data_IF_915465141397
#
_entry.id   IF_915465141397
#
_cell.length_a   1.000
_cell.length_b   1.000
_cell.length_c   1.000
_cell.angle_alpha   90.00
_cell.angle_beta   90.00
_cell.angle_gamma   90.00
#
_symmetry.space_group_name_H-M   'P 1'
#
loop_
_entity.id
_entity.type
_entity.pdbx_description
1 polymer ?
#
# COMPACT_ATOMS: atom_id res chain seq x y z
N UNK A 1 -11.09 -1.12 -19.24
CA UNK A 1 -11.20 -1.04 -17.80
C UNK A 1 -12.49 -1.87 -17.03
N UNK A 2 -12.07 -2.46 -16.24
CA UNK A 2 -12.93 -3.15 -15.41
C UNK A 2 -13.40 -2.89 -13.54
N UNK A 3 -14.99 -2.55 -13.22
CA UNK A 3 -15.08 -2.05 -11.90
C UNK A 3 -16.07 -3.18 -11.26
N UNK A 4 -16.06 -4.18 -12.02
CA UNK A 4 -16.82 -5.41 -11.09
C UNK A 4 -15.64 -6.50 -10.56
N UNK A 5 -15.19 -6.45 -9.90
CA UNK A 5 -14.17 -7.67 -8.98
C UNK A 5 -13.75 -7.59 -7.94
N UNK A 6 -14.90 -8.49 -7.23
CA UNK A 6 -15.37 -8.79 -5.61
C UNK A 6 -14.83 -10.34 -5.39
N UNK A 7 -14.20 -11.12 -6.07
CA UNK A 7 -13.48 -12.07 -6.17
C UNK A 7 -12.04 -12.34 -5.52
N UNK A 8 -11.25 -12.70 -4.61
CA UNK A 8 -9.66 -12.38 -4.69
C UNK A 8 -9.18 -13.34 -5.64
N UNK A 9 -9.40 -14.26 -6.02
CA UNK A 9 -9.02 -15.45 -6.86
C UNK A 9 -9.02 -14.72 -7.89
N UNK A 10 -10.43 -13.92 -8.77
CA UNK A 10 -9.98 -12.77 -10.28
C UNK A 10 -8.87 -12.31 -9.89
N UNK A 11 -8.81 -11.34 -8.99
CA UNK A 11 -7.64 -10.53 -8.45
C UNK A 11 -6.41 -10.94 -8.76
N UNK A 12 -6.19 -12.42 -7.99
CA UNK A 12 -4.93 -13.42 -8.16
C UNK A 12 -4.49 -13.76 -9.77
N UNK A 13 -5.50 -14.10 -10.29
CA UNK A 13 -5.37 -14.04 -12.27
C UNK A 13 -5.03 -13.02 -12.60
N UNK A 14 -5.56 -11.80 -12.36
CA UNK A 14 -5.70 -10.73 -13.28
C UNK A 14 -3.95 -10.05 -12.72
N UNK A 15 -3.53 -10.08 -11.41
CA UNK A 15 -2.32 -9.70 -10.92
C UNK A 15 -0.63 -10.29 -11.57
N UNK A 16 -1.18 -11.64 -11.92
CA UNK A 16 -0.06 -12.01 -13.04
C UNK A 16 0.22 -11.48 -14.21
N UNK A 17 -0.98 -10.88 -14.63
CA UNK A 17 -0.53 -9.88 -16.26
C UNK A 17 0.31 -8.92 -15.78
N UNK A 18 1.45 -8.65 -16.63
CA UNK A 18 2.42 -7.71 -16.17
C UNK A 18 2.02 -6.32 -16.52
N UNK A 19 0.47 -5.79 -17.02
CA UNK A 19 0.02 -4.52 -17.51
C UNK A 19 -1.34 -4.45 -17.01
N UNK A 20 -1.49 -5.34 -15.65
CA UNK A 20 -2.65 -5.54 -14.99
C UNK A 20 -2.41 -4.39 -13.36
N UNK A 21 -3.12 -3.06 -13.17
CA UNK A 21 -3.09 -2.47 -12.58
C UNK A 21 -4.10 -2.35 -11.32
N UNK A 22 -3.60 -2.90 -10.18
CA UNK A 22 -5.30 -2.51 -9.39
C UNK A 22 -5.28 -1.31 -8.53
N UNK A 23 -6.53 -0.65 -8.74
CA UNK A 23 -6.24 0.92 -7.98
C UNK A 23 -7.91 0.70 -6.93
N UNK A 24 -7.63 1.11 -5.63
CA UNK A 24 -8.75 1.72 -5.18
C UNK A 24 -9.13 2.69 -4.93
N UNK A 25 -10.38 3.42 -5.09
CA UNK A 25 -10.62 5.16 -4.64
C UNK A 25 -11.85 4.69 -3.64
N UNK A 26 -11.38 5.40 -3.41
CA UNK A 26 -12.32 5.55 -1.49
C UNK A 26 -12.84 6.84 -0.94
N UNK A 27 -13.83 7.28 -0.40
CA UNK A 27 -13.82 8.70 0.42
C UNK A 27 -14.35 8.34 1.60
N UNK A 28 -13.95 9.53 2.59
CA UNK A 28 -14.44 9.49 3.79
C UNK A 28 -16.12 9.36 3.90
N UNK A 29 -16.69 8.65 5.18
CA UNK A 29 -17.94 8.01 4.96
C UNK A 29 -18.52 8.94 5.29
N UNK A 30 -18.66 10.13 5.78
CA UNK A 30 -19.43 11.48 5.55
C UNK A 30 -19.70 12.64 4.62
N UNK A 31 -18.56 12.04 3.34
CA UNK A 31 -18.59 12.75 1.99
C UNK A 31 -19.44 11.84 1.62
N UNK A 32 -19.21 9.91 1.80
CA UNK A 32 -19.95 9.36 1.21
C UNK A 32 -21.77 9.59 1.47
N UNK A 33 -21.90 9.60 2.73
CA UNK A 33 -23.14 9.79 2.78
C UNK A 33 -23.64 11.09 2.22
N UNK A 34 -23.20 12.14 2.22
CA UNK A 34 -23.50 13.04 1.74
C UNK A 34 -24.04 13.11 0.35
N UNK A 35 -22.94 12.42 -0.43
CA UNK A 35 -23.11 12.15 -1.68
C UNK A 35 -24.30 11.52 -2.03
N UNK A 36 -24.88 10.48 -1.14
CA UNK A 36 -25.82 9.26 -1.03
C UNK A 36 -27.47 10.39 -1.01
N UNK A 37 -27.36 10.98 0.39
CA UNK A 37 -28.32 12.06 0.68
C UNK A 37 -28.54 13.13 -0.76
N UNK A 38 -27.60 13.26 -1.30
CA UNK A 38 -28.02 14.30 -2.72
C UNK A 38 -28.63 13.63 -4.14
N UNK A 39 -28.39 12.35 -4.00
CA UNK A 39 -28.38 11.71 -4.99
C UNK A 39 -30.22 10.87 -4.71
N UNK A 40 -30.37 10.42 -3.25
CA UNK A 40 -31.46 10.38 -3.08
C UNK A 40 -32.60 11.77 -3.53
N UNK A 41 -32.23 13.03 -2.72
CA UNK A 41 -33.21 13.82 -3.49
C UNK A 41 -33.09 13.98 -4.72
N UNK A 42 -32.21 13.95 -5.89
CA UNK A 42 -32.27 13.77 -7.24
C UNK A 42 -33.41 12.82 -7.56
N UNK A 43 -33.74 11.62 -7.12
CA UNK A 43 -34.52 10.39 -7.27
C UNK A 43 -35.46 11.00 -6.81
N UNK A 44 -36.16 11.65 -5.66
CA UNK A 44 -37.41 11.27 -4.35
C UNK A 44 -37.15 10.36 -3.84
N UNK A 45 -36.23 10.07 -3.68
CA UNK A 45 -36.12 9.25 -2.40
C UNK A 45 -36.00 9.28 -1.36
N UNK A 46 -36.11 8.79 -0.17
CA UNK A 46 -35.83 9.04 1.43
C UNK A 46 -34.53 8.25 1.69
N UNK A 47 -33.66 9.34 2.30
CA UNK A 47 -32.12 8.52 2.53
C UNK A 47 -32.41 8.05 3.70
N UNK A 48 -31.50 6.15 3.82
CA UNK A 48 -31.49 6.00 5.21
C UNK A 48 -31.07 6.91 6.14
N UNK A 49 -31.05 6.47 7.78
CA UNK A 49 -29.96 7.31 8.57
C UNK A 49 -28.79 6.88 8.65
N UNK A 50 -27.88 7.84 9.45
CA UNK A 50 -26.62 8.04 8.94
C UNK A 50 -25.95 6.63 9.66
N UNK A 51 -26.50 6.14 10.51
CA UNK A 51 -26.87 4.89 11.69
C UNK A 51 -27.16 3.59 10.23
N UNK A 52 -27.74 3.83 9.64
CA UNK A 52 -27.96 2.88 8.94
C UNK A 52 -27.06 2.85 7.54
N UNK A 53 -26.45 3.79 7.08
CA UNK A 53 -25.79 3.92 6.34
C UNK A 53 -24.18 3.81 6.28
N UNK A 54 -23.62 3.48 8.55
CA UNK A 54 -22.75 3.23 8.14
C UNK A 54 -22.72 1.88 8.47
N UNK A 55 -23.70 1.29 9.05
CA UNK A 55 -23.91 -0.54 9.31
C UNK A 55 -23.90 -1.18 7.85
N UNK A 56 -24.18 -0.34 6.85
CA UNK A 56 -24.27 -1.03 5.59
C UNK A 56 -22.67 -1.13 4.63
N UNK A 57 -22.07 0.10 4.97
CA UNK A 57 -20.82 0.57 4.70
C UNK A 57 -20.18 -0.38 5.85
N UNK A 58 -20.22 -1.07 6.49
CA UNK A 58 -19.08 -1.90 7.63
C UNK A 58 -19.63 -3.22 7.02
N UNK A 59 -20.37 -3.72 6.59
CA UNK A 59 -21.17 -4.55 6.17
C UNK A 59 -20.28 -4.86 4.88
N UNK A 60 -20.38 -4.08 4.04
CA UNK A 60 -19.63 -3.99 2.59
C UNK A 60 -18.13 -4.28 2.83
N UNK A 61 -17.86 -3.60 3.42
CA UNK A 61 -16.00 -3.64 3.91
C UNK A 61 -15.46 -4.73 4.42
N UNK A 62 -16.16 -5.27 5.44
CA UNK A 62 -15.81 -5.93 6.34
C UNK A 62 -16.48 -7.56 6.40
N UNK A 63 -17.39 -7.46 5.65
CA UNK A 63 -18.29 -8.89 5.94
C UNK A 63 -17.09 -10.06 5.62
N UNK A 64 -17.54 -11.17 6.06
CA UNK A 64 -16.21 -11.99 6.33
C UNK A 64 -16.03 -12.91 4.71
N UNK A 65 -16.74 -12.80 3.55
CA UNK A 65 -16.56 -13.62 2.34
C UNK A 65 -16.50 -12.34 1.60
N UNK A 66 -17.61 -11.60 1.38
CA UNK A 66 -17.12 -10.47 0.46
C UNK A 66 -16.52 -9.25 1.04
N UNK A 67 -16.30 -8.94 2.22
CA UNK A 67 -15.54 -7.84 2.09
C UNK A 67 -14.54 -6.95 1.45
N UNK A 68 -14.31 -5.71 1.12
CA UNK A 68 -13.74 -5.30 0.37
C UNK A 68 -12.21 -4.76 0.92
N UNK A 69 -12.57 -4.69 2.05
CA UNK A 69 -10.93 -4.43 3.14
C UNK A 69 -9.94 -5.27 2.63
N UNK A 70 -9.89 -6.44 2.61
CA UNK A 70 -8.85 -6.87 1.93
C UNK A 70 -8.26 -6.98 0.80
N UNK A 71 -9.27 -6.52 -0.60
CA UNK A 71 -9.03 -6.01 -1.79
C UNK A 71 -8.31 -4.87 -1.83
N UNK A 72 -8.55 -3.88 -1.18
CA UNK A 72 -8.66 -2.56 -0.99
C UNK A 72 -6.72 -2.30 -0.13
N UNK A 73 -6.52 -3.19 0.20
CA UNK A 73 -5.60 -3.51 1.16
C UNK A 73 -4.08 -3.80 0.01
N UNK A 74 -4.64 -4.62 -1.18
CA UNK A 74 -3.77 -5.08 -2.20
C UNK A 74 -3.41 -4.30 -3.49
N UNK A 75 -4.41 -3.21 -3.45
CA UNK A 75 -4.52 -2.32 -4.63
C UNK A 75 -2.98 -1.59 -4.13
N UNK A 76 -2.44 -1.46 -5.35
CA UNK A 76 -1.18 -0.43 -6.00
C UNK A 76 -1.31 1.04 -6.26
N UNK A 77 -2.42 1.39 -6.25
CA UNK A 77 -2.60 2.80 -6.14
C UNK A 77 -3.74 2.56 -5.55
N UNK A 78 -4.04 3.98 -4.26
CA UNK A 78 -5.23 3.96 -3.59
C UNK A 78 -4.90 5.66 -3.45
N UNK A 79 -6.92 6.10 -3.90
CA UNK A 79 -7.12 7.29 -4.69
C UNK A 79 -8.07 7.85 -3.49
N UNK A 80 -7.76 8.56 -2.48
CA UNK A 80 -9.03 9.18 -1.96
C UNK A 80 -9.50 10.41 -2.45
N UNK A 81 -10.77 9.97 -3.00
CA UNK A 81 -11.64 11.14 -2.89
C UNK A 81 -12.47 11.99 -1.85
N UNK A 82 -11.96 12.95 -1.23
CA UNK A 82 -12.74 13.45 -0.25
C UNK A 82 -12.67 15.07 -0.71
N UNK A 83 -12.76 15.19 -2.39
CA UNK A 83 -13.41 16.66 -2.48
C UNK A 83 -15.08 16.37 -3.36
N UNK A 84 -15.43 17.77 -3.50
CA UNK A 84 -17.08 17.63 -3.90
C UNK A 84 -16.75 17.87 -5.33
N UNK A 85 -15.46 18.68 -5.89
CA UNK A 85 -15.56 19.37 -6.98
C UNK A 85 -15.18 18.27 -8.28
N UNK A 86 -15.79 18.02 -9.12
CA UNK A 86 -14.93 16.73 -10.26
C UNK A 86 -13.49 17.54 -10.68
N UNK A 87 -13.28 18.64 -11.12
CA UNK A 87 -11.99 19.15 -11.42
C UNK A 87 -10.94 18.84 -10.52
N UNK A 88 -10.98 18.96 -9.09
CA UNK A 88 -9.96 18.67 -8.40
C UNK A 88 -9.71 17.10 -8.50
N UNK A 89 -10.92 16.26 -8.50
CA UNK A 89 -11.00 14.51 -8.87
C UNK A 89 -9.78 14.34 -9.81
N UNK A 90 -10.58 15.02 -11.05
CA UNK A 90 -9.70 15.00 -12.25
C UNK A 90 -8.02 15.32 -12.16
N UNK A 91 -7.78 16.24 -11.46
CA UNK A 91 -6.10 16.69 -11.15
C UNK A 91 -6.22 15.88 -10.29
N UNK A 92 -6.34 15.42 -8.91
CA UNK A 92 -5.86 13.98 -8.91
C UNK A 92 -5.79 12.79 -9.00
N UNK A 93 -6.59 12.33 -10.46
CA UNK A 93 -5.96 11.13 -11.03
C UNK A 93 -5.19 11.67 -12.22
N UNK A 94 -4.99 13.01 -12.43
CA UNK A 94 -3.75 13.15 -13.41
C UNK A 94 -2.69 12.70 -12.60
N UNK A 95 -2.76 13.59 -11.40
CA UNK A 95 -1.52 13.35 -10.49
C UNK A 95 -0.67 11.85 -10.15
N UNK A 96 -1.79 11.00 -10.22
CA UNK A 96 -1.64 9.74 -10.44
C UNK A 96 -0.41 8.79 -11.38
N UNK A 97 -0.77 9.81 -12.43
CA UNK A 97 0.40 9.20 -13.76
C UNK A 97 -0.14 7.79 -13.97
N UNK A 98 -1.53 7.30 -14.06
CA UNK A 98 -1.72 6.34 -14.27
C UNK A 98 -0.56 5.25 -15.36
N UNK A 99 -0.09 5.81 -16.58
CA UNK A 99 0.58 5.58 -17.56
C UNK A 99 2.11 5.79 -17.51
N UNK A 100 2.31 5.34 -16.32
CA UNK A 100 3.74 5.91 -16.03
C UNK A 100 3.84 4.08 -15.71
N UNK A 101 4.80 3.91 -16.56
CA UNK A 101 5.45 2.26 -16.91
C UNK A 101 6.18 1.95 -15.87
N UNK A 102 7.06 2.47 -15.09
CA UNK A 102 7.66 2.21 -14.20
C UNK A 102 6.78 1.55 -12.21
N UNK A 103 5.88 1.59 -12.58
CA UNK A 103 4.95 0.61 -11.72
C UNK A 103 4.27 -0.41 -12.42
N UNK A 104 4.49 -0.88 -13.29
CA UNK A 104 4.06 -2.50 -13.85
C UNK A 104 5.47 -3.49 -14.02
N UNK A 105 6.76 -2.03 -14.86
CA UNK A 105 8.01 -2.97 -14.93
C UNK A 105 8.98 -1.63 -13.58
N UNK A 106 9.53 -1.72 -12.86
CA UNK A 106 10.04 -0.90 -12.05
C UNK A 106 11.67 -0.66 -13.26
N UNK A 107 12.07 0.45 -12.86
CA UNK A 107 13.46 0.55 -13.57
C UNK A 107 14.45 -0.69 -12.60
N UNK A 108 16.38 -0.69 -13.10
CA UNK A 108 17.32 -1.41 -12.72
C UNK A 108 17.39 -1.01 -11.82
N UNK A 109 17.37 0.42 -11.28
CA UNK A 109 17.75 1.08 -10.22
C UNK A 109 16.84 0.76 -8.65
N UNK A 110 15.29 0.96 -9.33
CA UNK A 110 14.08 0.68 -8.81
C UNK A 110 14.06 -0.46 -8.24
N UNK A 111 14.45 -1.58 -9.27
CA UNK A 111 14.40 -3.03 -8.65
C UNK A 111 15.82 -3.77 -7.89
N UNK A 112 17.16 -2.85 -8.22
CA UNK A 112 17.96 -2.69 -7.14
C UNK A 112 17.89 -2.41 -5.91
N UNK A 113 18.27 -1.04 -6.00
CA UNK A 113 17.25 -0.43 -4.65
C UNK A 113 16.44 -0.88 -3.77
N UNK A 114 15.22 -1.60 -3.74
CA UNK A 114 13.93 -2.40 -3.99
C UNK A 114 14.66 -3.65 -2.99
N UNK A 115 15.47 -4.51 -3.66
CA UNK A 115 16.59 -5.67 -3.18
C UNK A 115 17.66 -5.20 -2.01
N UNK A 116 17.97 -3.69 -1.84
CA UNK A 116 18.65 -3.22 -0.74
C UNK A 116 17.95 -3.19 0.08
N UNK A 117 16.45 -2.66 -0.51
CA UNK A 117 15.78 -2.63 1.06
C UNK A 117 15.23 -3.77 1.67
N UNK A 118 14.85 -4.78 1.17
CA UNK A 118 14.75 -5.85 1.56
C UNK A 118 15.87 -7.11 2.47
N UNK A 119 17.10 -6.76 1.72
CA UNK A 119 18.61 -6.97 2.12
C UNK A 119 18.62 -6.40 3.74
N UNK A 120 17.87 -5.32 4.30
CA UNK A 120 18.25 -4.45 5.08
C UNK A 120 17.30 -5.11 6.13
N UNK A 121 16.39 -5.57 5.79
CA UNK A 121 14.94 -5.95 7.00
C UNK A 121 15.78 -7.12 8.10
N UNK A 122 17.16 -8.06 7.06
CA UNK A 122 17.48 -9.12 7.75
C UNK A 122 18.55 -8.55 8.92
N UNK A 123 18.53 -7.41 8.88
CA UNK A 123 19.71 -6.87 10.05
C UNK A 123 19.15 -6.56 11.41
N UNK A 124 19.81 -7.05 12.28
CA UNK A 124 19.62 -6.49 13.65
C UNK A 124 20.24 -5.48 14.45
N UNK A 125 20.66 -4.45 13.96
CA UNK A 125 20.78 -3.45 14.09
C UNK A 125 19.82 -2.67 14.66
N UNK A 126 20.27 -2.07 16.08
CA UNK A 126 19.27 -1.64 17.09
C UNK A 126 19.11 0.34 16.15
N UNK A 127 19.86 0.93 15.98
CA UNK A 127 20.15 2.09 15.29
C UNK A 127 19.79 2.48 14.57
N UNK A 128 20.09 1.43 12.99
CA UNK A 128 19.60 1.70 11.81
C UNK A 128 19.98 0.37 10.97
N UNK A 129 18.87 0.38 10.52
CA UNK A 129 18.85 -0.91 9.39
C UNK A 129 19.32 -0.80 8.20
N UNK A 130 20.61 -1.02 7.29
CA UNK A 130 21.51 -0.62 5.80
C UNK A 130 21.51 -2.16 5.22
N UNK A 131 21.26 -2.27 3.59
CA UNK A 131 21.14 -2.86 3.15
C UNK A 131 22.05 -2.50 1.64
N UNK A 132 22.71 -3.32 1.59
CA UNK A 132 23.51 -3.38 0.27
C UNK A 132 23.52 -4.47 -1.10
N UNK A 133 23.34 -4.08 -2.24
CA UNK A 133 23.33 -5.09 -3.24
C UNK A 133 24.60 -4.83 -4.16
N UNK A 134 25.40 -5.52 -4.77
CA UNK A 134 26.61 -5.18 -5.53
C UNK A 134 26.11 -5.79 -6.97
N UNK A 135 25.85 -5.06 -8.07
CA UNK A 135 25.26 -5.31 -8.97
C UNK A 135 26.72 -5.32 -10.26
N UNK A 136 26.66 -6.14 -11.29
CA UNK A 136 27.73 -6.09 -12.36
C UNK A 136 26.13 -6.23 -13.90
N UNK A 137 27.07 -6.04 -14.81
CA UNK A 137 25.66 -6.07 -16.01
C UNK A 137 24.31 -6.18 -15.95
N UNK A 138 23.63 -5.68 -14.57
CA UNK A 138 22.36 -6.12 -14.17
C UNK A 138 21.73 -7.34 -13.94
N UNK A 139 23.22 -7.90 -13.37
CA UNK A 139 22.96 -9.44 -12.46
C UNK A 139 23.41 -8.82 -10.68
N UNK A 140 22.84 -9.05 -9.82
CA UNK A 140 23.17 -9.61 -8.33
C UNK A 140 24.27 -10.26 -8.24
N UNK A 141 25.74 -9.72 -7.60
CA UNK A 141 26.80 -10.60 -7.93
C UNK A 141 26.64 -10.63 -6.36
N UNK A 142 26.24 -10.08 -5.15
CA UNK A 142 25.86 -9.86 -3.81
C UNK A 142 24.98 -9.50 -3.40
N UNK A 143 24.69 -9.18 -1.87
CA UNK A 143 23.64 -8.91 -1.09
C UNK A 143 24.57 -8.68 0.11
N UNK A 144 24.41 -7.44 0.89
CA UNK A 144 24.73 -7.50 2.65
C UNK A 144 24.16 -6.66 3.05
N UNK A 145 23.95 -6.77 4.56
CA UNK A 145 23.54 -5.60 5.69
C UNK A 145 24.43 -5.74 6.81
N UNK A 146 24.13 -4.65 7.75
CA UNK A 146 25.08 -4.73 9.03
C UNK A 146 24.46 -5.47 9.45
N UNK A 147 25.41 -5.45 10.82
CA UNK A 147 25.14 -6.23 12.46
C UNK A 147 26.54 -6.39 12.32
N UNK A 148 26.56 -7.15 13.65
CA UNK A 148 27.49 -8.00 14.23
C UNK A 148 28.62 -8.65 13.23
N UNK A 149 29.95 -9.22 13.44
CA UNK A 149 30.46 -10.60 12.55
C UNK A 149 29.63 -11.91 13.01
N UNK A 150 29.91 -12.64 12.35
CA UNK A 150 29.50 -13.86 12.06
C UNK A 150 29.88 -14.77 13.30
N UNK A 151 29.02 -15.24 14.16
CA UNK A 151 29.97 -16.03 15.40
C UNK A 151 29.71 -15.33 16.83
N UNK A 152 29.61 -13.58 16.71
CA UNK A 152 29.26 -12.73 17.94
C UNK A 152 27.49 -12.80 18.35
N UNK A 153 27.16 -12.43 19.30
CA UNK A 153 26.32 -11.48 19.94
C UNK A 153 25.21 -11.06 18.96
N UNK A 154 24.05 -10.66 18.39
CA UNK A 154 23.59 -10.14 17.51
C UNK A 154 23.07 -8.50 18.62
N UNK A 155 23.38 -7.60 17.85
CA UNK A 155 23.00 -6.27 18.34
C UNK A 155 21.84 -6.06 19.25
N UNK A 156 20.56 -6.74 18.94
CA UNK A 156 19.35 -6.85 19.42
C UNK A 156 19.90 -7.54 20.75
N UNK A 157 20.53 -8.41 20.70
CA UNK A 157 20.74 -9.56 22.37
C UNK A 157 21.70 -8.80 22.81
N UNK A 158 22.17 -7.40 22.44
CA UNK A 158 22.99 -6.57 23.40
C UNK A 158 24.52 -6.65 23.10
N UNK A 159 24.89 -7.40 21.77
CA UNK A 159 26.19 -7.90 21.43
C UNK A 159 26.64 -6.32 20.47
N UNK A 160 26.06 -5.53 20.63
CA UNK A 160 27.04 -4.36 20.20
C UNK A 160 26.88 -3.00 21.03
N UNK A 161 27.85 -2.60 21.78
CA UNK A 161 28.01 -1.30 22.81
C UNK A 161 27.57 -0.09 22.31
N UNK A 162 27.03 0.30 21.20
CA UNK A 162 27.27 1.48 20.41
C UNK A 162 25.27 1.60 20.90
N UNK A 163 24.68 0.36 20.51
CA UNK A 163 22.99 -0.19 21.06
C UNK A 163 22.63 0.05 22.38
N UNK A 164 23.78 -0.05 23.33
CA UNK A 164 23.20 -0.09 24.66
C UNK A 164 23.20 1.20 24.89
N UNK A 165 24.24 2.31 24.43
CA UNK A 165 24.99 3.35 24.92
C UNK A 165 23.62 4.77 24.43
N UNK A 166 22.88 4.19 23.34
CA UNK A 166 21.89 4.84 22.61
C UNK A 166 20.53 4.65 22.72
N UNK A 167 20.16 3.33 23.00
CA UNK A 167 18.93 2.92 23.51
C UNK A 167 18.47 3.27 25.16
N UNK A 168 19.42 3.61 26.13
CA UNK A 168 19.33 3.63 27.18
C UNK A 168 19.24 5.31 27.90
N UNK A 169 19.09 6.18 26.29
CA UNK A 169 19.07 7.86 26.84
C UNK A 169 17.56 8.21 27.39
N UNK A 170 18.05 7.62 28.65
CA UNK A 170 16.87 8.84 29.73
C UNK A 170 16.64 10.35 28.73
#
# INVERSE_FOLDING_TARGET
MTTDIWDDKVVDALLRRPFFLLISVDAPVSVRWQRFKDRCAVNKLTPPTLEEFVLRNDAHLFAQRTGLSALFQRAQLKLLNSTTSIASLRDAVRSLNLTNEARLRPSWDQYFMQLADLAALRSNCMKRRVGCVIVREKRVISTGYNGTPRGMTNCNEGGCTFATLLCTGT
#
